data_IF_454112553492
#
_entry.id   IF_454112553492
#
_cell.length_a   1.000
_cell.length_b   1.000
_cell.length_c   1.000
_cell.angle_alpha   90.00
_cell.angle_beta   90.00
_cell.angle_gamma   90.00
#
_symmetry.space_group_name_H-M   'P 1'
#
loop_
_entity.id
_entity.type
_entity.pdbx_description
1 polymer ?
#
# COMPACT_ATOMS: atom_id res chain seq x y z
N UNK A 1 -20.08 -7.16 -9.81
CA UNK A 1 -18.74 -7.75 -9.29
C UNK A 1 -17.74 -6.48 -8.29
N UNK A 2 -17.36 -7.21 -7.53
CA UNK A 2 -16.35 -6.65 -6.67
C UNK A 2 -14.86 -6.97 -7.15
N UNK A 3 -14.26 -5.63 -7.00
CA UNK A 3 -13.00 -5.83 -7.70
C UNK A 3 -11.82 -5.54 -6.39
N UNK A 4 -10.72 -6.60 -6.38
CA UNK A 4 -9.83 -5.73 -5.42
C UNK A 4 -8.76 -6.22 -5.89
N UNK A 5 -7.49 -5.03 -5.68
CA UNK A 5 -6.74 -5.07 -5.91
C UNK A 5 -5.75 -5.47 -5.35
N UNK A 6 -4.72 -6.70 -5.41
CA UNK A 6 -3.82 -7.10 -4.82
C UNK A 6 -2.64 -7.00 -5.02
N UNK A 7 -1.35 -6.20 -4.28
CA UNK A 7 0.04 -5.71 -4.80
C UNK A 7 1.37 -6.18 -3.64
N UNK A 8 1.95 -6.68 -4.11
CA UNK A 8 3.36 -7.59 -3.13
C UNK A 8 4.44 -6.62 -4.21
N UNK A 9 5.36 -6.68 -3.46
CA UNK A 9 6.74 -6.33 -3.83
C UNK A 9 7.45 -5.93 -2.86
N UNK A 10 9.06 -6.06 -2.97
CA UNK A 10 9.75 -5.48 -1.76
C UNK A 10 10.77 -4.21 -2.66
N UNK A 11 10.99 -3.40 -1.82
CA UNK A 11 11.50 -2.36 -2.22
C UNK A 11 12.80 -2.62 -2.53
N UNK A 12 13.60 -1.79 -3.61
CA UNK A 12 15.01 -1.84 -4.40
C UNK A 12 16.46 -1.20 -3.41
N UNK A 13 15.80 -0.46 -2.51
CA UNK A 13 16.94 0.58 -1.42
C UNK A 13 15.83 0.44 -0.27
N UNK A 14 16.57 0.70 0.85
CA UNK A 14 16.10 1.36 1.83
C UNK A 14 15.51 3.06 1.74
N UNK A 15 16.34 3.67 1.03
CA UNK A 15 16.18 5.36 0.18
C UNK A 15 14.66 5.26 -0.31
N UNK A 16 14.46 4.17 -1.00
CA UNK A 16 13.05 3.80 -1.64
C UNK A 16 12.19 4.28 -1.05
N UNK A 17 11.78 3.78 0.56
CA UNK A 17 11.01 3.71 1.50
C UNK A 17 10.48 5.37 1.45
N UNK A 18 11.42 6.34 2.22
CA UNK A 18 11.70 7.64 1.62
C UNK A 18 10.62 7.98 0.26
N UNK A 19 10.71 7.52 -0.97
CA UNK A 19 10.37 8.16 -2.28
C UNK A 19 9.50 7.82 -1.81
N UNK A 20 8.86 6.25 -1.59
CA UNK A 20 7.23 5.79 -1.98
C UNK A 20 6.43 6.80 -0.83
N UNK A 21 6.84 7.05 0.56
CA UNK A 21 6.20 7.40 1.12
C UNK A 21 5.73 9.38 0.89
N UNK A 22 6.52 9.88 0.05
CA UNK A 22 6.99 11.44 -0.32
C UNK A 22 5.80 11.22 -1.69
N UNK A 23 6.15 10.34 -2.42
CA UNK A 23 5.12 10.18 -4.22
C UNK A 23 3.66 10.06 -3.59
N UNK A 24 3.14 8.94 -2.63
CA UNK A 24 1.76 9.18 -1.98
C UNK A 24 1.72 10.00 -1.51
N UNK A 25 1.96 10.84 -0.60
CA UNK A 25 1.64 11.93 0.17
C UNK A 25 1.62 12.73 -0.71
N UNK A 26 2.48 13.24 -1.53
CA UNK A 26 2.23 13.91 -3.13
C UNK A 26 0.91 13.61 -3.89
N UNK A 27 0.85 12.42 -4.13
CA UNK A 27 -0.16 11.74 -4.44
C UNK A 27 -1.59 12.50 -4.45
N UNK A 28 -1.60 11.82 -2.90
CA UNK A 28 -3.14 12.07 -2.37
C UNK A 28 -3.33 13.72 -1.80
N UNK A 29 -2.03 14.50 -1.58
CA UNK A 29 -2.07 16.03 -1.75
C UNK A 29 -2.80 16.90 -3.00
N UNK A 30 -2.17 15.99 -4.24
CA UNK A 30 -2.75 16.64 -5.26
C UNK A 30 -4.30 16.00 -6.01
N UNK A 31 -4.87 14.60 -5.36
CA UNK A 31 -6.08 14.47 -6.07
C UNK A 31 -6.81 15.12 -4.23
N UNK A 32 -6.86 15.53 -3.88
CA UNK A 32 -7.55 16.15 -2.59
C UNK A 32 -7.73 15.31 -1.27
N UNK A 33 -6.92 13.87 -1.65
CA UNK A 33 -7.41 12.70 -0.70
C UNK A 33 -6.89 13.17 0.73
N UNK A 34 -7.44 12.38 2.00
CA UNK A 34 -7.02 12.12 3.24
C UNK A 34 -5.98 11.35 3.45
N UNK A 35 -4.92 11.32 3.85
CA UNK A 35 -3.90 10.41 4.43
C UNK A 35 -3.56 10.50 5.36
N UNK A 36 -2.22 9.48 6.24
CA UNK A 36 -1.87 9.06 7.59
C UNK A 36 -0.72 8.38 7.42
N UNK A 37 0.49 8.81 8.14
CA UNK A 37 1.48 7.80 8.09
C UNK A 37 1.74 7.42 9.16
N UNK A 38 2.22 5.94 9.59
CA UNK A 38 2.20 5.39 10.62
C UNK A 38 3.43 4.40 11.17
N UNK A 39 3.55 4.54 12.16
CA UNK A 39 4.53 3.25 12.53
C UNK A 39 4.02 2.65 13.50
N UNK A 40 4.15 1.08 13.70
CA UNK A 40 3.56 0.21 14.44
C UNK A 40 4.88 -0.37 15.01
N UNK A 41 5.10 -0.47 16.33
CA UNK A 41 6.68 -1.15 16.73
C UNK A 41 6.19 -2.63 16.85
N UNK A 42 4.90 -3.41 17.11
CA UNK A 42 4.64 -4.70 17.51
C UNK A 42 3.12 -4.65 16.49
N UNK A 43 3.37 -5.26 15.06
CA UNK A 43 2.36 -5.85 14.34
C UNK A 43 2.60 -7.21 13.56
N UNK A 44 1.34 -7.54 13.90
CA UNK A 44 1.12 -8.96 13.37
C UNK A 44 0.26 -8.75 11.89
N UNK A 45 1.30 -9.08 10.99
CA UNK A 45 0.58 -9.33 9.48
C UNK A 45 0.76 -10.45 8.90
N UNK A 46 0.10 -11.07 8.25
CA UNK A 46 -1.00 -12.52 7.75
C UNK A 46 -0.31 -11.83 6.55
N UNK A 47 0.51 -12.97 5.98
CA UNK A 47 1.14 -13.34 4.61
C UNK A 47 1.21 -14.20 4.03
N UNK A 48 1.50 -14.34 2.67
CA UNK A 48 1.76 -15.87 1.72
C UNK A 48 2.63 -15.65 1.17
N UNK A 49 3.77 -16.43 1.15
CA UNK A 49 5.03 -16.65 0.45
C UNK A 49 5.18 -17.99 0.61
N UNK A 50 5.32 -18.38 -1.51
CA UNK A 50 5.60 -19.68 -1.79
C UNK A 50 4.77 -20.80 -1.52
N UNK A 51 2.60 -20.26 -1.21
CA UNK A 51 2.24 -20.68 -1.16
C UNK A 51 1.99 -21.29 0.33
N UNK A 52 3.13 -21.09 1.20
CA UNK A 52 2.43 -20.98 2.79
C UNK A 52 2.27 -19.91 3.22
N UNK A 53 1.61 -20.12 4.29
CA UNK A 53 0.97 -19.29 5.03
C UNK A 53 2.37 -18.94 5.97
N UNK A 54 2.40 -17.29 6.29
CA UNK A 54 3.67 -16.74 7.59
C UNK A 54 2.94 -15.65 7.77
N UNK A 55 2.99 -15.67 9.46
CA UNK A 55 3.08 -14.24 9.75
C UNK A 55 4.25 -13.93 10.81
N UNK A 56 4.01 -12.36 9.91
CA UNK A 56 5.35 -11.52 10.38
C UNK A 56 5.12 -10.73 12.05
N UNK A 57 5.90 -11.08 12.73
CA UNK A 57 5.57 -10.36 13.97
C UNK A 57 6.60 -8.89 13.89
N UNK A 58 6.27 -7.63 13.80
CA UNK A 58 7.89 -7.24 14.56
C UNK A 58 6.81 -5.76 13.89
N UNK A 59 7.88 -4.83 13.20
CA UNK A 59 7.62 -3.11 13.12
C UNK A 59 7.20 -3.33 11.51
N UNK A 60 6.32 -2.52 11.91
CA UNK A 60 5.72 -1.86 10.16
C UNK A 60 5.60 -0.56 10.23
N UNK A 61 5.82 0.08 9.07
CA UNK A 61 5.46 1.46 8.16
C UNK A 61 5.59 1.76 7.68
N UNK A 62 4.41 3.11 7.36
CA UNK A 62 3.70 3.22 6.25
C UNK A 62 2.93 4.51 5.81
N UNK A 63 2.16 4.44 5.04
CA UNK A 63 0.71 5.68 4.71
C UNK A 63 -0.50 4.85 4.46
N UNK A 64 -1.46 5.47 5.18
CA UNK A 64 -2.86 4.93 4.74
C UNK A 64 -3.49 6.13 3.78
N UNK A 65 -4.07 5.75 2.89
CA UNK A 65 -4.83 7.01 1.63
C UNK A 65 -5.80 6.95 2.11
N UNK A 66 -7.41 7.67 1.93
CA UNK A 66 -8.20 7.10 1.97
C UNK A 66 -9.03 8.01 0.45
N UNK A 67 -8.85 6.87 -0.68
CA UNK A 67 -9.76 7.31 -1.91
C UNK A 67 -11.02 7.73 -1.99
N UNK A 68 -12.12 6.83 -1.23
CA UNK A 68 -13.35 7.38 -0.83
C UNK A 68 -13.94 6.47 0.16
N UNK A 69 -15.05 7.34 0.48
CA UNK A 69 -15.35 6.40 1.56
C UNK A 69 -16.30 5.31 1.66
N UNK A 70 -16.60 4.71 0.50
CA UNK A 70 -16.74 3.69 -0.03
C UNK A 70 -16.24 2.73 -0.38
N UNK A 71 -14.48 2.92 0.09
CA UNK A 71 -13.54 2.15 -0.28
C UNK A 71 -12.85 1.45 0.93
N UNK A 72 -12.50 0.49 0.80
CA UNK A 72 -11.06 0.07 1.83
C UNK A 72 -10.10 1.17 1.61
N UNK A 73 -9.35 1.72 2.68
CA UNK A 73 -8.49 2.50 2.57
C UNK A 73 -7.07 1.91 2.30
N UNK A 74 -6.48 2.41 1.39
CA UNK A 74 -5.25 1.92 0.31
C UNK A 74 -3.86 1.79 1.98
N UNK A 75 -3.84 1.09 1.98
CA UNK A 75 -2.91 0.45 2.90
C UNK A 75 -1.42 0.38 2.14
N UNK A 76 -0.41 1.26 1.97
CA UNK A 76 1.10 0.87 1.71
C UNK A 76 1.40 0.98 2.90
N UNK A 77 1.64 -0.28 3.39
CA UNK A 77 2.19 -0.88 4.80
C UNK A 77 3.85 -1.66 4.23
N UNK A 78 4.90 -1.70 4.68
CA UNK A 78 5.88 -2.15 4.91
C UNK A 78 6.37 -2.63 6.45
N UNK A 79 6.76 -4.05 6.18
CA UNK A 79 8.21 -4.22 6.95
C UNK A 79 8.91 -3.97 7.45
N UNK A 80 10.22 -4.76 8.52
CA UNK A 80 11.72 -4.38 8.45
C UNK A 80 11.98 -4.56 7.30
N UNK A 81 11.81 -5.52 6.83
CA UNK A 81 12.73 -5.36 5.26
C UNK A 81 12.24 -4.77 4.15
N UNK A 82 11.30 -4.08 4.59
CA UNK A 82 10.77 -3.48 3.35
C UNK A 82 10.12 -3.75 2.25
N UNK A 83 9.39 -5.33 2.48
CA UNK A 83 8.15 -5.71 1.67
C UNK A 83 7.07 -5.40 2.29
N UNK A 84 6.11 -5.38 0.93
CA UNK A 84 4.48 -5.12 1.44
C UNK A 84 3.75 -6.30 0.66
N UNK A 85 2.76 -6.49 1.06
CA UNK A 85 1.60 -7.53 0.45
C UNK A 85 0.69 -7.14 1.21
N UNK A 86 -0.44 -6.53 0.28
CA UNK A 86 -1.41 -5.46 0.90
C UNK A 86 -2.80 -5.99 -0.55
N UNK A 87 -3.89 -5.26 0.08
CA UNK A 87 -4.62 -5.47 -0.71
C UNK A 87 -5.38 -4.54 -0.76
N UNK A 88 -6.48 -3.57 -1.83
CA UNK A 88 -7.16 -2.19 -1.52
C UNK A 88 -8.82 -3.15 -2.38
N UNK A 89 -9.44 -2.81 -1.90
CA UNK A 89 -11.38 -3.51 -1.91
C UNK A 89 -11.89 -2.01 -2.71
N UNK A 90 -11.96 -1.85 -4.24
CA UNK A 90 -12.90 -0.67 -4.53
C UNK A 90 -14.28 -1.09 -4.95
N UNK A 91 -14.26 -2.55 -4.50
CA UNK A 91 -15.70 -2.67 -4.86
C UNK A 91 -16.99 -2.43 -4.81
N UNK A 92 -17.35 -1.08 -3.77
CA UNK A 92 -18.68 -0.53 -3.67
C UNK A 92 -18.03 1.55 -4.23
N UNK A 93 -16.82 1.37 -4.29
CA UNK A 93 -16.60 2.57 -5.35
C UNK A 93 -17.20 2.68 -6.56
N UNK A 94 -17.32 3.92 -7.15
CA UNK A 94 -16.93 4.54 -8.49
C UNK A 94 -15.79 3.89 -9.37
N UNK A 95 -15.88 3.52 -10.42
CA UNK A 95 -14.69 2.81 -11.13
C UNK A 95 -13.73 4.12 -11.28
N UNK A 96 -13.53 5.40 -11.48
CA UNK A 96 -12.82 6.49 -10.78
C UNK A 96 -12.06 6.01 -10.08
N UNK A 97 -12.13 5.65 -9.41
CA UNK A 97 -10.94 5.25 -7.67
C UNK A 97 -10.73 4.00 -7.88
N UNK A 98 -11.30 3.21 -8.35
CA UNK A 98 -10.01 1.88 -9.01
C UNK A 98 -8.67 2.31 -9.83
N UNK A 99 -9.26 3.38 -11.07
CA UNK A 99 -8.30 3.46 -11.41
C UNK A 99 -6.95 4.33 -10.65
N UNK A 100 -7.29 5.25 -10.46
CA UNK A 100 -7.01 6.41 -9.34
C UNK A 100 -5.85 5.24 -8.09
N UNK A 101 -6.36 3.95 -7.48
CA UNK A 101 -5.45 3.28 -6.61
C UNK A 101 -4.22 2.48 -8.20
N UNK A 102 -5.18 2.23 -9.02
CA UNK A 102 -3.91 1.47 -10.50
C UNK A 102 -2.91 2.73 -10.62
N UNK A 103 -3.06 3.70 -11.07
CA UNK A 103 -2.33 4.99 -11.20
C UNK A 103 -1.42 4.90 -10.39
N UNK A 104 -1.81 5.27 -9.04
CA UNK A 104 -0.65 5.41 -7.67
C UNK A 104 0.15 4.02 -7.73
N UNK A 105 -0.48 2.99 -7.60
CA UNK A 105 0.35 1.77 -7.93
C UNK A 105 1.84 1.43 -8.93
N UNK A 106 1.12 1.94 -10.36
CA UNK A 106 2.19 1.94 -11.38
C UNK A 106 3.14 3.23 -11.10
N UNK A 107 3.32 4.54 -10.07
CA UNK A 107 3.82 5.48 -10.51
C UNK A 107 5.04 4.96 -9.27
N UNK A 108 4.55 3.95 -8.23
CA UNK A 108 5.21 3.60 -7.17
C UNK A 108 6.12 2.61 -7.47
N UNK A 109 6.07 1.59 -8.71
CA UNK A 109 6.44 0.30 -9.62
C UNK A 109 7.75 0.93 -9.55
N UNK A 110 8.57 1.73 -10.09
CA UNK A 110 9.95 1.89 -10.14
C UNK A 110 10.52 1.71 -9.08
N UNK A 111 10.20 1.57 -7.96
CA UNK A 111 10.51 1.50 -6.60
C UNK A 111 10.58 0.29 -6.00
N UNK A 112 10.26 -0.71 -6.76
CA UNK A 112 10.00 -2.22 -6.34
C UNK A 112 11.08 -2.95 -7.03
N UNK A 113 11.90 -3.54 -6.83
CA UNK A 113 12.25 -5.40 -7.33
C UNK A 113 11.07 -6.73 -7.48
N UNK A 114 11.21 -7.03 -8.44
CA UNK A 114 10.48 -8.26 -9.02
C UNK A 114 10.93 -9.17 -9.15
#
# INVERSE_FOLDING_TARGET
MGVTIHFEGKLNSPDSFQSVINMAKLFAITNGLSFSTFQEDNKILSRVKDEEDWEYNGVTMGILINPDENCDPLNIEFDCDYYIQEYCKTQFADISVHILVIDLLRQLEPQFNF
#
